data_IF_851923699950
#
_entry.id   IF_851923699950
#
_cell.length_a   1.000
_cell.length_b   1.000
_cell.length_c   1.000
_cell.angle_alpha   90.00
_cell.angle_beta   90.00
_cell.angle_gamma   90.00
#
_symmetry.space_group_name_H-M   'P 1'
#
loop_
_entity.id
_entity.type
_entity.pdbx_description
1 polymer ?
#
# COMPACT_ATOMS: atom_id res chain seq x y z
N UNK A 1 -10.70 -4.80 -3.32
CA UNK A 1 -11.13 -6.30 -2.99
C UNK A 1 -10.42 -7.30 -2.27
N UNK A 2 -10.45 -7.83 -1.42
CA UNK A 2 -9.55 -8.75 -1.14
C UNK A 2 -9.72 -9.84 -1.62
N UNK A 3 -8.41 -10.78 -2.10
CA UNK A 3 -8.86 -11.89 -2.76
C UNK A 3 -8.84 -13.28 -1.94
N UNK A 4 -9.38 -14.33 -2.12
CA UNK A 4 -9.54 -15.50 -1.43
C UNK A 4 -8.49 -16.26 -1.17
N UNK A 5 -8.31 -16.35 0.30
CA UNK A 5 -6.87 -16.97 0.80
C UNK A 5 -5.86 -16.45 0.74
N UNK A 6 -4.58 -17.41 0.12
CA UNK A 6 -3.62 -16.76 -0.36
C UNK A 6 -3.49 -15.89 -2.50
N UNK A 7 -4.21 -16.27 -2.40
CA UNK A 7 -5.05 -15.42 -4.18
C UNK A 7 -5.09 -14.27 -3.72
N UNK A 8 -4.15 -13.42 -4.89
CA UNK A 8 -4.40 -12.16 -5.34
C UNK A 8 -5.78 -11.87 -5.44
N UNK A 9 -6.42 -10.83 -5.28
CA UNK A 9 -7.38 -9.97 -5.39
C UNK A 9 -7.14 -10.11 -7.63
N UNK A 10 -8.49 -10.90 -8.02
CA UNK A 10 -8.04 -10.47 -9.49
C UNK A 10 -8.39 -8.96 -9.50
N UNK A 11 -7.40 -8.42 -10.85
CA UNK A 11 -6.96 -6.86 -11.07
C UNK A 11 -8.66 -6.63 -10.92
N UNK A 12 -9.34 -5.40 -11.26
CA UNK A 12 -10.51 -4.71 -12.01
C UNK A 12 -10.43 -4.71 -13.16
N UNK A 13 -10.66 -5.52 -13.95
CA UNK A 13 -10.78 -5.13 -14.86
C UNK A 13 -11.18 -3.67 -16.01
N UNK A 14 -11.75 -2.91 -15.03
CA UNK A 14 -12.54 -1.48 -15.46
C UNK A 14 -12.19 -0.55 -14.21
N UNK A 15 -10.84 -0.59 -14.20
CA UNK A 15 -10.69 0.41 -12.62
C UNK A 15 -9.15 1.37 -12.19
N UNK A 16 -8.95 1.85 -11.70
CA UNK A 16 -8.07 2.63 -12.16
C UNK A 16 -6.82 1.65 -11.20
N UNK A 17 -5.49 1.68 -11.57
CA UNK A 17 -4.42 0.88 -10.44
C UNK A 17 -3.56 1.91 -9.72
N UNK A 18 -3.27 2.03 -8.70
CA UNK A 18 -2.21 3.19 -7.78
C UNK A 18 -1.18 2.35 -7.12
N UNK A 19 -0.29 3.14 -8.05
CA UNK A 19 1.34 2.79 -8.04
C UNK A 19 1.78 3.62 -6.93
N UNK A 20 2.20 2.85 -5.25
CA UNK A 20 2.74 3.91 -4.79
C UNK A 20 4.16 3.70 -4.60
N UNK A 21 5.73 4.14 -4.52
CA UNK A 21 6.67 3.53 -4.43
C UNK A 21 6.91 4.76 -3.11
N UNK A 22 7.92 4.14 -2.57
CA UNK A 22 8.86 5.57 -1.48
C UNK A 22 9.54 4.41 -0.40
N UNK A 23 10.16 5.00 0.28
CA UNK A 23 10.39 4.16 1.63
C UNK A 23 10.38 4.11 2.69
N UNK A 24 10.49 3.05 3.34
CA UNK A 24 10.22 2.93 5.08
C UNK A 24 10.97 4.19 5.54
N UNK A 25 10.61 4.70 7.05
CA UNK A 25 10.51 5.38 7.48
C UNK A 25 10.10 5.54 8.95
N UNK A 26 10.84 5.76 10.22
CA UNK A 26 11.30 5.55 11.36
C UNK A 26 9.70 6.32 12.17
N UNK A 27 8.76 5.80 12.91
CA UNK A 27 7.74 6.84 13.70
C UNK A 27 8.76 7.80 15.01
N UNK A 28 8.44 8.12 15.40
CA UNK A 28 8.93 9.34 16.67
C UNK A 28 9.08 8.00 17.56
N UNK A 29 10.11 7.63 18.17
CA UNK A 29 11.01 6.17 18.80
C UNK A 29 11.70 5.56 17.84
N UNK A 30 11.76 5.67 16.42
CA UNK A 30 13.05 4.94 15.95
C UNK A 30 12.64 3.75 15.19
N UNK A 31 11.55 3.09 15.51
CA UNK A 31 10.87 1.92 14.77
C UNK A 31 9.74 2.12 13.90
N UNK A 32 10.03 1.60 12.47
CA UNK A 32 9.96 1.47 11.38
C UNK A 32 8.23 0.86 10.95
N UNK A 33 8.06 -0.34 11.95
CA UNK A 33 6.65 -0.92 11.89
C UNK A 33 6.25 -1.24 13.59
N UNK A 34 5.09 -0.55 13.57
CA UNK A 34 4.31 -0.40 15.15
C UNK A 34 3.75 -1.66 14.47
N UNK A 35 3.59 -3.07 15.71
CA UNK A 35 2.73 -4.30 15.81
C UNK A 35 1.80 -3.75 16.90
N UNK A 36 0.24 -3.80 16.82
CA UNK A 36 -0.40 -4.17 18.65
C UNK A 36 -1.09 -4.76 18.47
N UNK A 37 -1.05 -5.72 19.81
CA UNK A 37 -2.45 -7.00 19.99
C UNK A 37 -3.45 -6.21 20.77
N UNK A 38 -4.79 -6.07 20.52
CA UNK A 38 -5.77 -5.84 21.01
C UNK A 38 -6.33 -6.53 21.70
N UNK A 39 -6.07 -8.06 21.20
CA UNK A 39 -7.06 -9.15 22.11
C UNK A 39 -5.69 -10.35 21.96
N UNK A 40 -5.42 -11.42 23.27
CA UNK A 40 -4.95 -12.35 22.74
C UNK A 40 -4.54 -13.23 21.51
N UNK A 41 -5.84 -13.58 21.39
CA UNK A 41 -5.88 -14.43 19.99
C UNK A 41 -6.26 -13.69 18.82
N UNK A 42 -6.08 -12.64 18.68
CA UNK A 42 -6.38 -11.69 17.19
C UNK A 42 -4.95 -11.58 16.72
N UNK A 43 -4.77 -11.58 15.36
CA UNK A 43 -3.79 -11.48 14.43
C UNK A 43 -3.26 -10.32 15.09
N UNK A 44 -2.06 -9.61 15.11
CA UNK A 44 -1.71 -8.33 15.18
C UNK A 44 -1.98 -7.44 14.39
N UNK A 45 -2.41 -6.16 14.11
CA UNK A 45 -2.25 -5.53 12.90
C UNK A 45 -0.88 -4.94 13.53
N UNK A 46 -0.63 -4.53 12.01
CA UNK A 46 0.89 -3.99 12.19
C UNK A 46 0.74 -2.13 11.22
N UNK A 47 1.19 -1.61 11.61
CA UNK A 47 1.58 -0.41 10.82
C UNK A 47 2.78 0.08 10.47
N UNK A 48 3.02 0.54 9.01
CA UNK A 48 4.21 0.90 8.73
C UNK A 48 4.24 2.50 8.10
N UNK A 49 5.81 3.00 8.86
CA UNK A 49 5.58 4.64 8.52
C UNK A 49 6.36 4.28 6.81
N UNK A 50 5.83 5.00 6.04
CA UNK A 50 6.54 5.43 4.59
C UNK A 50 6.50 7.00 3.94
N UNK A 51 7.87 6.91 3.53
CA UNK A 51 7.99 8.79 2.83
C UNK A 51 7.18 7.94 1.39
N UNK A 52 6.44 8.79 0.79
CA UNK A 52 5.80 8.59 -0.60
C UNK A 52 6.77 9.47 -1.54
N UNK A 53 7.26 8.68 -2.79
CA UNK A 53 8.50 9.53 -3.33
C UNK A 53 7.86 9.19 -4.96
N UNK A 54 6.51 8.62 -5.27
CA UNK A 54 6.21 8.81 -6.49
C UNK A 54 4.59 7.80 -5.97
N UNK A 55 3.73 8.55 -6.42
CA UNK A 55 2.79 8.04 -6.93
C UNK A 55 2.07 8.20 -8.35
N UNK A 56 1.55 7.26 -8.88
CA UNK A 56 0.86 7.26 -10.09
C UNK A 56 -0.74 7.04 -10.50
N UNK A 57 -1.49 7.20 -10.73
CA UNK A 57 -2.69 6.78 -11.44
C UNK A 57 -2.41 6.17 -12.96
N UNK A 58 -2.75 4.88 -13.07
CA UNK A 58 -2.51 4.35 -14.39
C UNK A 58 -4.47 3.47 -14.77
N UNK A 59 -4.49 3.09 -15.88
CA UNK A 59 -5.62 2.35 -16.70
C UNK A 59 -5.29 1.21 -16.09
N UNK A 60 -6.52 0.39 -15.51
CA UNK A 60 -5.53 -1.05 -14.84
C UNK A 60 -6.31 -1.83 -16.02
N UNK A 61 -6.31 -1.32 -17.24
CA UNK A 61 -6.53 -2.46 -18.37
C UNK A 61 -5.36 -2.44 -19.46
N UNK A 62 -5.02 -0.94 -19.76
CA UNK A 62 -3.91 -0.57 -20.37
C UNK A 62 -2.34 -0.57 -19.85
N UNK A 63 -2.66 -0.11 -18.58
CA UNK A 63 -1.35 0.45 -18.03
C UNK A 63 -1.03 1.56 -18.19
N UNK A 64 -1.77 2.30 -18.90
CA UNK A 64 -1.29 3.74 -19.11
C UNK A 64 -1.33 4.48 -18.34
N UNK A 65 -0.48 5.22 -17.75
CA UNK A 65 0.02 6.15 -17.15
C UNK A 65 -0.92 7.46 -16.93
N UNK A 66 -2.20 7.69 -16.35
CA UNK A 66 -3.32 8.72 -16.29
C UNK A 66 -2.96 10.39 -15.88
N UNK A 67 -1.93 9.91 -14.69
CA UNK A 67 -1.22 11.13 -14.02
C UNK A 67 -0.06 10.66 -13.07
N UNK A 68 0.47 11.24 -12.69
CA UNK A 68 1.73 10.92 -11.48
C UNK A 68 2.12 12.22 -10.76
N UNK A 69 2.55 11.97 -9.83
CA UNK A 69 3.12 12.99 -8.74
C UNK A 69 4.29 12.48 -8.13
N UNK A 70 4.94 13.76 -8.38
CA UNK A 70 6.43 13.09 -7.18
C UNK A 70 6.86 14.41 -6.66
N UNK A 71 6.62 14.20 -5.10
CA UNK A 71 6.80 15.33 -4.38
C UNK A 71 8.79 15.79 -4.42
N UNK A 72 8.53 17.21 -5.01
CA UNK A 72 9.70 18.00 -5.22
C UNK A 72 10.13 19.44 -4.39
#
# INVERSE_FOLDING_TARGET
>A
MRGEGDAPAPDPVKGYRLVLEGRLTPWAGGRVIRCAVTRAEARPTCVAGVIIDHLAYEDGVTGETLGEWRPG
#
